data_IF_432812733877
#
_entry.id   IF_432812733877
#
_cell.length_a   1.000
_cell.length_b   1.000
_cell.length_c   1.000
_cell.angle_alpha   90.00
_cell.angle_beta   90.00
_cell.angle_gamma   90.00
#
_symmetry.space_group_name_H-M   'P 1'
#
loop_
_entity.id
_entity.type
_entity.pdbx_description
1 polymer ?
#
# COMPACT_ATOMS: atom_id res chain seq x y z
N UNK A 1 6.47 -4.57 -12.88
CA UNK A 1 5.86 -5.11 -12.35
C UNK A 1 5.16 -4.39 -11.05
N UNK A 2 3.97 -4.47 -10.86
CA UNK A 2 3.26 -3.90 -9.91
C UNK A 2 3.11 -4.83 -8.84
N UNK A 3 3.20 -4.82 -7.61
CA UNK A 3 2.54 -5.79 -7.17
C UNK A 3 1.38 -4.94 -6.12
N UNK A 4 -0.07 -5.36 -5.78
CA UNK A 4 -0.65 -4.71 -4.88
C UNK A 4 -1.32 -5.57 -3.71
N UNK A 5 -1.49 -5.29 -2.69
CA UNK A 5 -1.62 -5.78 -1.24
C UNK A 5 -3.01 -5.71 -1.03
N UNK A 6 -3.90 -6.38 -1.14
CA UNK A 6 -5.52 -6.29 -0.74
C UNK A 6 -5.48 -6.54 0.52
N UNK A 7 -6.19 -5.26 1.23
CA UNK A 7 -6.52 -5.32 2.35
C UNK A 7 -7.59 -5.76 2.69
N UNK A 8 -8.54 -6.70 1.99
CA UNK A 8 -9.90 -7.05 2.16
C UNK A 8 -10.74 -5.95 1.79
N UNK A 9 -10.39 -5.22 1.01
CA UNK A 9 -11.60 -3.78 0.47
C UNK A 9 -12.29 -4.11 -1.37
N UNK A 10 -13.78 -3.44 -0.98
CA UNK A 10 -13.77 -3.83 -2.33
C UNK A 10 -13.42 -2.81 -3.62
N UNK A 11 -12.84 -1.67 -3.47
CA UNK A 11 -12.50 -1.06 -4.31
C UNK A 11 -10.97 -1.16 -4.72
N UNK A 12 -10.23 -2.86 -4.20
CA UNK A 12 -9.15 -3.39 -4.51
C UNK A 12 -8.95 -3.71 -6.29
N UNK A 13 -10.14 -4.00 -6.86
CA UNK A 13 -10.76 -3.88 -7.84
C UNK A 13 -10.31 -2.84 -8.85
N UNK A 14 -10.84 -2.24 -8.27
CA UNK A 14 -10.60 -0.68 -9.08
C UNK A 14 -9.39 0.08 -9.19
N UNK A 15 -8.37 -0.45 -8.28
CA UNK A 15 -6.88 -0.10 -7.85
C UNK A 15 -6.09 -0.98 -9.35
N UNK A 16 -6.53 -2.17 -8.83
CA UNK A 16 -6.00 -3.30 -9.91
C UNK A 16 -5.96 -2.68 -11.48
N UNK A 17 -7.21 -2.44 -12.02
CA UNK A 17 -7.71 -1.88 -13.05
C UNK A 17 -6.88 -0.87 -13.36
N UNK A 18 -6.80 0.19 -12.33
CA UNK A 18 -6.14 1.86 -12.66
C UNK A 18 -4.39 1.01 -13.40
N UNK A 19 -3.99 0.18 -12.10
CA UNK A 19 -2.78 0.35 -12.16
C UNK A 19 -2.12 -0.38 -13.69
N UNK A 20 -2.89 -1.43 -13.74
CA UNK A 20 -2.53 -2.63 -14.75
C UNK A 20 -3.04 -1.70 -16.33
N UNK A 21 -3.09 -0.62 -16.60
CA UNK A 21 -3.04 0.38 -17.69
C UNK A 21 -1.59 0.80 -17.33
N UNK A 22 -0.85 0.75 -16.69
CA UNK A 22 0.43 1.24 -16.82
C UNK A 22 1.50 -0.05 -16.91
N UNK A 23 1.28 -0.85 -16.30
CA UNK A 23 2.15 -1.96 -16.33
C UNK A 23 1.51 -3.78 -15.74
N UNK A 24 2.06 -4.60 -15.44
CA UNK A 24 1.88 -5.92 -15.38
C UNK A 24 1.34 -5.49 -13.96
N UNK A 25 0.21 -6.30 -13.62
CA UNK A 25 -0.04 -6.44 -12.25
C UNK A 25 -0.16 -7.48 -11.03
N UNK A 26 0.64 -7.73 -10.22
CA UNK A 26 -0.04 -8.74 -9.42
C UNK A 26 -0.78 -8.15 -8.06
N UNK A 27 -2.20 -9.13 -7.61
CA UNK A 27 -2.81 -8.71 -6.34
C UNK A 27 -2.80 -10.14 -5.54
N UNK A 28 -2.30 -9.90 -3.92
CA UNK A 28 -2.99 -10.87 -3.11
C UNK A 28 -3.15 -10.05 -2.05
N UNK A 29 -4.04 -10.95 -0.85
CA UNK A 29 -4.16 -10.62 0.04
C UNK A 29 -2.73 -10.34 1.37
N UNK A 30 -3.11 -9.25 2.07
CA UNK A 30 -2.44 -9.18 3.13
C UNK A 30 -1.63 -10.80 3.82
N UNK A 31 -2.43 -11.52 3.55
CA UNK A 31 -1.94 -12.66 4.56
C UNK A 31 -1.72 -13.90 3.49
N UNK A 32 -1.84 -13.52 2.35
CA UNK A 32 -1.03 -14.77 1.20
C UNK A 32 -0.10 -13.95 0.44
N UNK A 33 1.22 -13.36 1.12
CA UNK A 33 1.97 -12.67 0.36
C UNK A 33 3.21 -13.40 -0.39
N UNK A 34 3.13 -13.52 -1.70
CA UNK A 34 4.73 -14.05 -2.30
C UNK A 34 6.03 -12.97 -2.42
N UNK A 35 7.02 -13.97 -1.95
CA UNK A 35 7.93 -12.91 -1.25
C UNK A 35 8.90 -12.92 -2.73
N UNK A 36 8.70 -13.98 -3.93
CA UNK A 36 9.72 -14.04 -4.71
C UNK A 36 8.75 -13.03 -6.01
N UNK A 37 7.67 -12.77 -6.25
CA UNK A 37 6.73 -11.45 -6.71
C UNK A 37 7.10 -10.33 -6.27
N UNK A 38 7.08 -9.73 -4.75
CA UNK A 38 7.40 -9.28 -4.09
C UNK A 38 8.75 -8.28 -4.53
N UNK A 39 10.07 -9.45 -4.65
CA UNK A 39 11.06 -9.70 -4.77
C UNK A 39 11.05 -8.90 -6.34
N UNK A 40 10.58 -9.53 -7.26
CA UNK A 40 10.47 -9.02 -8.45
C UNK A 40 10.07 -7.66 -9.05
N UNK A 41 8.99 -7.32 -8.28
CA UNK A 41 8.75 -6.10 -8.62
C UNK A 41 8.94 -5.10 -8.15
N UNK A 42 8.51 -3.94 -8.87
CA UNK A 42 9.32 -2.61 -8.93
C UNK A 42 8.58 -1.51 -7.73
N UNK A 43 7.77 -1.82 -7.80
CA UNK A 43 6.60 -1.40 -6.99
C UNK A 43 5.50 -2.08 -6.07
N UNK A 44 5.00 -1.33 -5.07
CA UNK A 44 4.09 -1.99 -4.36
C UNK A 44 3.03 -1.25 -3.64
N UNK A 45 1.72 -1.35 -4.13
CA UNK A 45 0.80 -0.95 -4.18
C UNK A 45 0.11 -1.41 -2.30
N UNK A 46 -0.40 -0.51 -1.38
CA UNK A 46 -0.51 -0.92 -0.06
C UNK A 46 -2.43 -0.24 -0.34
N UNK A 47 -3.22 -1.46 -0.20
CA UNK A 47 -4.84 -1.15 -1.07
C UNK A 47 -5.63 -0.40 -0.06
N UNK A 48 -6.41 -0.14 -0.09
CA UNK A 48 -7.62 0.56 1.15
C UNK A 48 -7.63 -0.82 1.72
N UNK A 49 -8.51 -0.14 3.15
CA UNK A 49 -8.86 -1.88 4.04
C UNK A 49 -9.68 -0.83 4.78
N UNK A 50 -10.36 -1.93 5.80
CA UNK A 50 -11.26 -1.98 6.75
C UNK A 50 -10.18 -1.54 8.19
N UNK A 51 -10.26 -1.17 9.41
CA UNK A 51 -9.55 -1.35 10.02
C UNK A 51 -8.48 -0.35 10.19
N UNK A 52 -7.46 -0.75 10.70
CA UNK A 52 -6.13 0.63 11.18
C UNK A 52 -5.19 -0.03 10.86
N UNK A 53 -3.85 0.44 10.99
CA UNK A 53 -2.25 0.22 10.68
C UNK A 53 -1.85 -0.88 11.18
N UNK A 54 -2.98 -0.97 12.91
CA UNK A 54 -1.99 -1.95 13.46
C UNK A 54 -2.77 -3.46 13.34
N UNK A 55 -3.75 -3.48 12.71
CA UNK A 55 -4.30 -5.14 12.79
C UNK A 55 -3.88 -5.40 11.50
N UNK A 56 -2.73 -4.98 10.42
CA UNK A 56 -2.06 -5.57 9.93
C UNK A 56 -0.69 -5.85 9.90
N UNK A 57 0.29 -6.42 10.88
CA UNK A 57 1.62 -6.35 11.43
C UNK A 57 2.16 -7.18 10.29
N UNK A 58 1.59 -8.18 9.06
CA UNK A 58 2.49 -8.26 7.85
C UNK A 58 2.92 -7.21 6.70
N UNK A 59 1.95 -6.43 6.76
CA UNK A 59 2.14 -4.89 6.00
C UNK A 59 3.12 -4.18 6.71
N UNK A 60 2.96 -4.02 7.69
CA UNK A 60 4.20 -2.73 8.26
C UNK A 60 5.17 -3.67 8.10
N UNK A 61 5.55 -4.53 8.53
CA UNK A 61 6.85 -5.79 8.23
C UNK A 61 7.44 -5.62 7.10
N UNK A 62 6.33 -6.08 5.61
CA UNK A 62 6.99 -5.73 4.38
C UNK A 62 7.04 -4.26 4.30
N UNK A 63 6.58 -3.65 4.92
CA UNK A 63 7.28 -1.82 4.06
C UNK A 63 7.97 -1.94 4.58
N UNK A 64 8.93 -1.85 6.31
CA UNK A 64 10.14 -1.99 6.67
C UNK A 64 11.04 -2.36 5.48
N UNK A 65 10.70 -3.69 5.07
CA UNK A 65 11.83 -4.54 4.40
C UNK A 65 12.18 -3.46 3.25
N UNK A 66 11.37 -3.13 2.38
CA UNK A 66 11.19 -2.67 1.22
C UNK A 66 11.44 -1.13 1.04
N UNK A 67 11.13 -0.30 1.99
CA UNK A 67 11.23 1.05 2.31
C UNK A 67 12.53 1.24 1.63
N UNK A 68 12.65 2.16 0.71
CA UNK A 68 14.49 2.90 0.08
C UNK A 68 14.75 1.75 -0.68
N UNK A 69 14.13 0.47 -0.87
CA UNK A 69 14.34 -0.58 -2.18
C UNK A 69 13.66 -0.12 -3.18
N UNK A 70 12.46 0.20 -2.79
CA UNK A 70 11.38 -0.25 -3.98
C UNK A 70 10.28 1.09 -4.00
N UNK A 71 9.63 1.62 -4.71
CA UNK A 71 8.41 2.13 -4.56
C UNK A 71 7.21 1.81 -4.31
N UNK A 72 6.44 2.67 -2.83
CA UNK A 72 5.64 2.23 -2.33
C UNK A 72 4.33 3.36 -2.38
N UNK A 73 3.10 2.85 -2.60
CA UNK A 73 2.34 3.73 -3.05
C UNK A 73 1.26 3.31 -1.61
N UNK A 74 1.23 4.04 -1.23
CA UNK A 74 -0.20 3.83 -0.31
C UNK A 74 -1.42 4.64 -0.19
N UNK A 75 -2.68 4.14 -0.08
CA UNK A 75 -4.08 4.72 -0.87
C UNK A 75 -5.08 4.15 0.65
N UNK A 76 -5.77 5.03 0.98
CA UNK A 76 -6.06 5.46 2.26
C UNK A 76 -5.91 4.50 3.62
N UNK A 77 -5.80 3.21 3.84
CA UNK A 77 -5.07 2.33 4.73
C UNK A 77 -3.67 2.15 4.92
N UNK A 78 -3.73 2.34 3.36
CA UNK A 78 -2.33 2.07 2.82
C UNK A 78 -1.70 3.19 3.27
N UNK A 79 -1.75 4.64 3.05
CA UNK A 79 -1.54 5.45 3.43
C UNK A 79 -0.92 5.45 4.94
N UNK A 80 -1.88 5.30 5.53
CA UNK A 80 -2.00 5.46 7.25
C UNK A 80 -0.93 4.28 7.74
N UNK A 81 -1.25 3.20 6.65
CA UNK A 81 -0.10 2.26 6.93
C UNK A 81 1.62 2.23 6.96
N UNK A 82 1.88 3.18 6.12
CA UNK A 82 3.39 3.85 5.82
C UNK A 82 3.38 4.95 6.95
N UNK A 83 2.39 5.72 7.32
CA UNK A 83 2.48 6.97 8.57
C UNK A 83 3.20 5.89 9.58
N UNK A 84 2.57 5.03 9.71
CA UNK A 84 2.23 4.23 11.40
C UNK A 84 3.55 3.59 11.20
N UNK A 85 3.87 2.72 10.29
CA UNK A 85 5.08 1.87 10.13
C UNK A 85 6.77 3.24 10.00
N UNK A 86 6.37 4.64 9.33
CA UNK A 86 7.52 5.22 10.02
C UNK A 86 7.79 6.22 11.18
N UNK A 87 6.32 5.65 12.07
CA UNK A 87 6.16 6.23 13.42
C UNK A 87 6.05 7.61 13.41
N UNK A 88 5.35 8.07 12.53
CA UNK A 88 4.30 9.57 12.28
C UNK A 88 3.27 9.50 13.10
N UNK A 89 2.96 10.62 13.62
CA UNK A 89 1.53 11.21 14.12
C UNK A 89 1.14 10.67 12.78
N UNK A 90 -0.20 10.03 13.33
CA UNK A 90 -1.43 10.52 12.28
C UNK A 90 -2.16 11.53 12.27
N UNK A 91 -1.71 12.63 11.71
CA UNK A 91 -2.57 13.97 12.21
C UNK A 91 -3.76 13.68 11.29
N UNK A 92 -4.76 13.97 11.30
CA UNK A 92 -5.92 13.86 10.67
C UNK A 92 -5.69 15.73 9.45
N UNK A 93 -5.25 15.36 8.58
CA UNK A 93 -5.22 16.35 7.59
C UNK A 93 -6.40 16.54 6.31
N UNK A 94 -7.42 16.72 7.14
CA UNK A 94 -8.58 16.73 6.50
C UNK A 94 -8.55 17.52 5.08
N UNK A 95 -7.59 18.47 5.05
CA UNK A 95 -7.80 19.20 4.22
C UNK A 95 -6.86 19.17 2.94
N UNK A 96 -6.09 18.52 3.27
CA UNK A 96 -4.38 18.10 2.53
C UNK A 96 -4.88 16.94 1.60
N UNK A 97 -5.91 15.66 2.33
CA UNK A 97 -5.65 14.73 1.35
C UNK A 97 -7.49 14.40 0.84
N UNK A 98 -7.79 15.68 0.92
CA UNK A 98 -9.14 15.11 0.32
C UNK A 98 -9.40 15.04 -0.84
N UNK A 99 -9.70 14.22 -1.28
CA UNK A 99 -9.92 14.30 -2.95
C UNK A 99 -8.54 13.45 -3.44
N UNK A 100 -7.72 13.37 -2.88
CA UNK A 100 -6.43 12.91 -3.50
C UNK A 100 -6.34 11.33 -3.13
N UNK A 101 -5.57 11.08 -4.19
CA UNK A 101 -5.66 9.44 -3.85
C UNK A 101 -3.97 9.55 -3.21
N UNK A 102 -3.76 8.95 -2.04
CA UNK A 102 -3.14 8.89 -1.59
C UNK A 102 -1.32 8.72 -1.73
N UNK A 103 -1.13 9.08 -2.71
CA UNK A 103 0.51 9.24 -2.83
C UNK A 103 1.53 9.37 -1.94
N UNK A 104 1.86 8.70 -1.03
CA UNK A 104 2.93 9.16 -0.03
C UNK A 104 4.30 8.72 -0.38
N UNK A 105 4.73 9.84 -0.91
CA UNK A 105 6.69 9.81 -0.76
C UNK A 105 6.96 9.90 0.47
N UNK A 106 7.77 9.04 1.12
CA UNK A 106 8.62 8.79 2.37
C UNK A 106 9.94 8.99 1.84
N UNK A 107 10.49 9.58 1.97
CA UNK A 107 11.58 10.29 2.02
C UNK A 107 12.02 9.83 2.87
#
# INVERSE_FOLDING_TARGET
MIYIIDHQDSFTWNVVHQFSQFDEVICTNYFELNNNLLEKSETIVLSPGPGSPKDYPNTSKLYKKFKGRKKIIGICLGYQQILFSEKAKIIQQKNIFHGYQSEVKVT
#
